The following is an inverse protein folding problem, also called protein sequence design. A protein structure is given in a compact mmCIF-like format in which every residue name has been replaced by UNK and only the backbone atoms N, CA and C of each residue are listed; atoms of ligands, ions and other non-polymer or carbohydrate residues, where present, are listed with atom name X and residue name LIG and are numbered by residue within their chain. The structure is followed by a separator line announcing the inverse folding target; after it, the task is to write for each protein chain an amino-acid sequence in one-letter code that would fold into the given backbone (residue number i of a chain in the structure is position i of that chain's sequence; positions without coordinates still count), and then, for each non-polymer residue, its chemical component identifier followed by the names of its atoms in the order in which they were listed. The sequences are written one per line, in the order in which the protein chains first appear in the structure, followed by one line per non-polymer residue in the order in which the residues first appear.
data_IF_793261826760
#
_entry.id   IF_793261826760
#
_cell.length_a   1.000
_cell.length_b   1.000
_cell.length_c   1.000
_cell.angle_alpha   90.00
_cell.angle_beta   90.00
_cell.angle_gamma   90.00
#
_symmetry.space_group_name_H-M   'P 1'
#
loop_
_entity.id
_entity.type
_entity.pdbx_description
1 polymer ?
#
# COMPACT_ATOMS: atom_id res chain seq x y z
N UNK A 1 -29.39 -34.71 -37.12
CA UNK A 1 -28.61 -35.57 -36.22
C UNK A 1 -27.40 -34.85 -35.55
N UNK A 2 -27.64 -34.67 -34.20
CA UNK A 2 -26.28 -34.46 -33.33
C UNK A 2 -25.06 -33.25 -33.68
N UNK A 3 -24.96 -32.29 -33.63
CA UNK A 3 -24.90 -32.13 -31.74
C UNK A 3 -23.41 -32.22 -31.17
N UNK A 4 -22.32 -31.67 -31.48
CA UNK A 4 -21.15 -31.69 -31.30
C UNK A 4 -21.39 -30.59 -29.66
N UNK A 5 -21.18 -31.11 -28.24
CA UNK A 5 -21.06 -31.14 -27.42
C UNK A 5 -19.56 -30.67 -26.82
N UNK A 6 -19.25 -29.45 -27.10
CA UNK A 6 -18.30 -28.90 -25.92
C UNK A 6 -18.89 -27.63 -25.19
N UNK A 7 -19.20 -27.85 -24.22
CA UNK A 7 -19.22 -26.81 -23.09
C UNK A 7 -17.66 -26.87 -22.51
N UNK A 8 -16.55 -25.89 -22.52
CA UNK A 8 -15.62 -25.88 -21.76
C UNK A 8 -16.27 -24.96 -20.63
N UNK A 9 -16.53 -25.76 -19.60
CA UNK A 9 -17.19 -25.30 -17.78
C UNK A 9 -15.41 -24.50 -17.26
N UNK A 10 -15.71 -23.38 -17.86
CA UNK A 10 -14.88 -22.29 -16.63
C UNK A 10 -15.04 -22.62 -15.70
N UNK A 11 -14.43 -23.48 -14.98
CA UNK A 11 -14.79 -23.96 -13.26
C UNK A 11 -14.29 -22.35 -12.28
N UNK A 12 -15.75 -22.31 -12.03
CA UNK A 12 -15.48 -20.93 -11.08
C UNK A 12 -14.91 -21.45 -10.02
N UNK A 13 -13.34 -20.47 -9.68
CA UNK A 13 -12.65 -20.01 -8.80
C UNK A 13 -13.80 -20.49 -7.01
N UNK A 14 -12.99 -21.65 -6.71
CA UNK A 14 -13.95 -21.94 -5.71
C UNK A 14 -13.29 -21.25 -4.11
N UNK A 15 -13.27 -20.07 -4.38
CA UNK A 15 -12.59 -19.06 -3.02
C UNK A 15 -12.89 -17.59 -2.96
N UNK A 16 -14.07 -17.25 -4.20
CA UNK A 16 -14.94 -16.32 -3.54
C UNK A 16 -15.48 -15.46 -2.98
N UNK A 17 -15.13 -15.53 -2.12
CA UNK A 17 -15.79 -14.88 -0.58
C UNK A 17 -15.24 -13.80 -0.22
N UNK A 18 -16.41 -12.92 -0.16
CA UNK A 18 -16.79 -11.46 -0.49
C UNK A 18 -16.68 -11.04 0.61
N UNK A 19 -16.91 -11.76 2.11
CA UNK A 19 -15.68 -11.60 3.38
C UNK A 19 -14.70 -10.91 3.61
N UNK A 20 -13.61 -11.72 3.10
CA UNK A 20 -12.15 -11.67 2.49
C UNK A 20 -12.12 -10.47 1.68
N UNK A 21 -12.52 -9.93 0.66
CA UNK A 21 -12.43 -8.91 -0.03
C UNK A 21 -12.95 -7.46 0.09
N UNK A 22 -14.21 -7.73 1.35
CA UNK A 22 -14.25 -6.79 2.04
C UNK A 22 -13.18 -5.93 2.65
N UNK A 23 -12.96 -7.23 3.78
CA UNK A 23 -11.71 -7.34 4.98
C UNK A 23 -10.85 -6.37 4.58
N UNK A 24 -9.86 -6.93 3.38
CA UNK A 24 -8.89 -6.55 2.49
C UNK A 24 -9.01 -4.90 2.34
N UNK A 25 -10.16 -4.85 1.13
CA UNK A 25 -10.16 -3.35 1.31
C UNK A 25 -10.24 -2.22 1.97
N UNK A 26 -10.58 -2.84 3.23
CA UNK A 26 -10.95 -1.96 4.62
C UNK A 26 -9.44 -1.71 4.86
N UNK A 27 -8.72 -2.31 4.89
CA UNK A 27 -7.69 -2.22 5.64
C UNK A 27 -6.77 -1.39 4.51
N UNK A 28 -6.90 -1.84 3.37
CA UNK A 28 -5.78 -1.17 2.31
C UNK A 28 -6.06 0.61 2.13
N UNK A 29 -7.73 0.87 2.38
CA UNK A 29 -8.30 1.90 2.52
C UNK A 29 -8.07 2.63 3.50
N UNK A 30 -7.83 2.49 4.85
CA UNK A 30 -6.93 2.86 5.92
C UNK A 30 -5.73 2.89 6.28
N UNK A 31 -5.07 2.21 5.26
CA UNK A 31 -3.30 2.43 5.36
C UNK A 31 -3.29 3.97 4.28
N UNK A 32 -3.99 3.98 3.20
CA UNK A 32 -4.19 5.16 2.23
C UNK A 32 -4.69 6.32 2.52
N UNK A 33 -5.61 6.38 3.79
CA UNK A 33 -6.03 7.59 4.55
C UNK A 33 -4.58 8.26 5.53
N UNK A 34 -4.28 7.03 6.25
CA UNK A 34 -2.97 7.30 7.43
C UNK A 34 -1.43 8.12 5.95
N UNK A 35 -1.63 7.42 5.16
CA UNK A 35 -0.73 7.92 4.16
C UNK A 35 -0.69 9.48 3.61
N UNK A 36 -2.49 9.57 3.59
CA UNK A 36 -2.56 10.87 2.35
C UNK A 36 -2.69 12.17 4.07
N UNK A 37 -3.04 11.54 5.11
CA UNK A 37 -2.64 12.80 6.16
C UNK A 37 -0.87 12.69 6.98
N UNK A 38 -0.38 12.20 6.27
CA UNK A 38 0.83 12.84 6.35
C UNK A 38 1.41 13.99 6.16
N UNK A 39 2.46 14.52 6.94
CA UNK A 39 3.18 15.98 6.16
C UNK A 39 4.14 15.41 4.91
N UNK A 40 3.63 16.62 3.84
CA UNK A 40 4.26 16.30 2.63
C UNK A 40 5.55 15.82 2.48
N UNK A 41 6.55 16.08 2.97
CA UNK A 41 7.92 15.72 3.63
C UNK A 41 8.07 14.56 4.32
N UNK A 42 7.10 13.90 4.66
CA UNK A 42 7.48 12.40 4.99
C UNK A 42 6.87 11.73 3.85
N UNK A 43 5.36 12.11 3.47
CA UNK A 43 4.40 11.35 2.63
C UNK A 43 5.22 10.83 1.30
N UNK A 44 6.14 12.14 0.74
CA UNK A 44 6.59 11.84 -0.53
C UNK A 44 8.10 10.76 -0.40
N UNK A 45 8.65 10.77 0.78
CA UNK A 45 9.80 9.87 0.80
C UNK A 45 9.18 8.42 1.17
N UNK A 46 8.22 8.23 1.74
CA UNK A 46 7.20 6.75 1.33
C UNK A 46 6.75 6.39 1.13
N UNK A 47 5.80 7.38 -0.21
CA UNK A 47 5.65 6.78 -1.64
C UNK A 47 6.83 6.16 -2.25
N UNK A 48 8.02 7.38 -2.57
CA UNK A 48 9.06 7.09 -3.42
C UNK A 48 9.69 5.73 -2.92
N UNK A 49 9.79 5.53 -1.46
CA UNK A 49 10.66 4.24 -0.76
C UNK A 49 9.88 3.10 -0.78
N UNK A 50 8.18 2.76 -0.02
CA UNK A 50 7.72 1.86 0.07
C UNK A 50 6.90 1.40 -1.44
N UNK A 51 6.16 2.24 -2.19
CA UNK A 51 5.47 2.22 -3.60
C UNK A 51 6.37 1.78 -4.51
N UNK A 52 7.20 2.92 -4.67
CA UNK A 52 7.85 3.04 -5.89
C UNK A 52 8.96 2.29 -5.31
N UNK A 53 9.40 1.95 -4.53
CA UNK A 53 10.42 0.64 -4.23
C UNK A 53 12.15 1.08 -4.78
N UNK A 54 12.19 2.83 -4.32
CA UNK A 54 13.38 3.40 -4.71
C UNK A 54 14.63 3.20 -3.15
N UNK A 55 15.55 3.50 -4.29
CA UNK A 55 16.75 3.27 -3.24
C UNK A 55 17.23 4.58 -2.12
N UNK A 56 17.63 4.65 -0.68
CA UNK A 56 17.59 5.73 -0.38
C UNK A 56 18.42 7.41 -1.07
N UNK A 57 19.65 6.35 -2.11
CA UNK A 57 20.48 7.33 -3.16
C UNK A 57 19.20 8.14 -4.53
N UNK A 58 18.75 7.31 -4.71
CA UNK A 58 18.11 7.46 -6.27
C UNK A 58 16.99 8.36 -5.52
N UNK A 59 16.26 8.82 -4.33
CA UNK A 59 15.38 9.32 -3.10
C UNK A 59 16.51 10.54 -3.11
N UNK A 60 17.75 10.84 -2.48
CA UNK A 60 18.31 11.89 -2.21
C UNK A 60 18.42 12.83 -3.50
N UNK A 61 18.86 12.32 -5.03
CA UNK A 61 19.20 12.59 -5.82
C UNK A 61 17.92 13.08 -6.42
N UNK A 62 16.30 12.43 -6.56
CA UNK A 62 15.38 13.28 -6.94
C UNK A 62 14.55 14.09 -6.32
N UNK A 63 15.18 14.03 -4.82
CA UNK A 63 15.01 15.31 -3.79
C UNK A 63 15.89 16.26 -3.68
N UNK A 64 16.99 16.34 -4.08
CA UNK A 64 18.16 17.54 -3.68
C UNK A 64 18.27 17.63 -2.43
N UNK A 65 17.84 16.60 -1.77
CA UNK A 65 17.99 16.55 -0.50
C UNK A 65 19.26 15.72 0.49
N UNK A 66 20.00 15.30 1.21
CA UNK A 66 20.93 14.81 1.87
C UNK A 66 20.02 13.21 2.41
N UNK A 67 21.19 11.94 1.94
CA UNK A 67 20.67 10.59 1.65
C UNK A 67 20.63 10.72 3.95
N UNK A 68 21.21 11.52 4.71
CA UNK A 68 21.13 11.47 6.16
C UNK A 68 19.41 11.99 6.41
N UNK A 69 19.25 13.15 5.27
CA UNK A 69 17.70 14.21 5.47
C UNK A 69 16.24 12.81 4.98
N UNK A 70 16.87 12.25 4.32
CA UNK A 70 15.63 11.01 3.23
C UNK A 70 16.07 9.78 4.70
N UNK A 71 16.76 9.34 5.54
CA UNK A 71 16.48 8.01 6.12
C UNK A 71 15.51 9.06 7.49
N UNK A 72 16.54 10.23 7.93
CA UNK A 72 15.95 10.55 9.26
C UNK A 72 13.85 10.91 8.92
N UNK A 73 13.74 11.70 7.62
CA UNK A 73 12.26 11.75 7.07
C UNK A 73 11.63 9.94 7.03
N UNK A 74 11.83 9.27 6.20
CA UNK A 74 11.43 8.10 6.63
C UNK A 74 10.97 6.98 7.41
N UNK A 75 11.94 7.01 8.53
CA UNK A 75 12.03 6.90 9.96
C UNK A 75 11.06 6.97 10.72
N UNK A 76 10.80 9.39 11.14
CA UNK A 76 9.54 9.73 11.41
C UNK A 76 8.28 9.74 10.67
N UNK A 77 8.37 9.30 9.42
CA UNK A 77 7.40 9.13 8.67
C UNK A 77 6.66 7.76 8.96
N UNK A 78 7.13 6.59 9.13
CA UNK A 78 7.14 5.88 9.42
C UNK A 78 6.44 5.46 11.15
N UNK A 79 7.10 5.71 11.66
CA UNK A 79 6.73 6.10 13.03
C UNK A 79 5.18 6.97 13.07
N UNK A 80 5.51 7.91 12.81
CA UNK A 80 3.55 8.60 12.49
C UNK A 80 2.75 7.57 11.64
N UNK A 81 3.14 6.54 10.65
CA UNK A 81 2.31 5.91 10.34
C UNK A 81 1.72 4.66 11.37
N UNK A 82 2.78 4.23 12.05
CA UNK A 82 2.53 3.25 12.95
C UNK A 82 1.74 3.69 14.09
N UNK A 83 1.75 4.86 14.87
CA UNK A 83 0.74 5.77 15.72
C UNK A 83 -0.42 5.52 15.27
N UNK A 84 -0.91 6.42 13.86
CA UNK A 84 -2.07 6.38 13.38
C UNK A 84 -2.65 4.51 13.16
N UNK A 85 -2.04 4.04 12.65
CA UNK A 85 -2.73 2.65 12.60
C UNK A 85 -2.69 1.91 13.48
N UNK A 86 -1.86 2.76 15.00
CA UNK A 86 -2.12 1.01 15.89
C UNK A 86 -3.69 2.63 16.91
N UNK A 87 -3.79 3.37 16.70
CA UNK A 87 -5.15 3.97 16.98
C UNK A 87 -6.32 3.68 16.14
N UNK A 88 -5.91 3.43 14.92
CA UNK A 88 -6.98 2.58 14.38
C UNK A 88 -7.49 1.18 14.37
N UNK A 89 -6.64 0.55 15.10
CA UNK A 89 -7.11 -0.39 15.65
C UNK A 89 -7.75 -0.75 16.95
N UNK A 90 -7.16 -0.21 17.72
CA UNK A 90 -8.17 0.30 19.20
C UNK A 90 -8.89 0.77 19.39
N UNK A 91 -9.64 1.26 17.78
CA UNK A 91 -10.77 1.86 17.64
C UNK A 91 -12.31 0.69 17.43
#
# INVERSE_FOLDING_TARGET
TMGFDDKEYEIPSEDYDPAKETTSNYGEKQIQQAIDTLPDQFKTVIILREVQQLSYEEISQILGISIGTVKSRINRGRLRLQKMLKELKEQ
#
